data_IF_254056498711
#
_entry.id   IF_254056498711
#
_cell.length_a   1.000
_cell.length_b   1.000
_cell.length_c   1.000
_cell.angle_alpha   90.00
_cell.angle_beta   90.00
_cell.angle_gamma   90.00
#
_symmetry.space_group_name_H-M   'P 1'
#
loop_
_entity.id
_entity.type
_entity.pdbx_description
1 polymer ?
#
# COMPACT_ATOMS: atom_id res chain seq x y z
N UNK A 1 8.92 -3.25 29.08
CA UNK A 1 8.17 -3.23 28.21
C UNK A 1 7.43 -1.68 28.37
N UNK A 2 7.86 -0.90 27.36
CA UNK A 2 7.72 0.69 27.70
C UNK A 2 5.90 1.14 27.89
N UNK A 3 5.04 0.23 26.70
CA UNK A 3 3.82 0.86 26.53
C UNK A 3 2.81 -0.16 26.96
N UNK A 4 3.18 -1.34 27.90
CA UNK A 4 2.17 -2.65 27.76
C UNK A 4 1.30 -3.09 26.82
N UNK A 5 1.59 -2.36 25.51
CA UNK A 5 0.92 -3.29 24.14
C UNK A 5 1.80 -4.06 23.20
N UNK A 6 1.20 -4.64 22.81
CA UNK A 6 1.41 -5.48 21.33
C UNK A 6 1.92 -4.67 20.02
N UNK A 7 2.66 -4.15 19.43
CA UNK A 7 2.43 -4.19 18.05
C UNK A 7 1.58 -4.62 16.79
N UNK A 8 0.94 -4.41 15.93
CA UNK A 8 0.06 -4.92 14.57
C UNK A 8 1.64 -5.85 14.13
N UNK A 9 0.58 -6.89 13.73
CA UNK A 9 1.98 -7.79 12.91
C UNK A 9 2.14 -7.15 11.67
N UNK A 10 1.39 -6.72 11.09
CA UNK A 10 2.26 -5.93 9.77
C UNK A 10 2.55 -4.60 9.82
N UNK A 11 2.41 -3.75 10.93
CA UNK A 11 3.08 -2.52 11.62
C UNK A 11 4.55 -2.61 12.28
N UNK A 12 4.60 -3.92 12.75
CA UNK A 12 6.15 -4.91 13.44
C UNK A 12 6.61 -5.27 12.22
N UNK A 13 6.02 -5.63 11.50
CA UNK A 13 6.68 -6.03 9.99
C UNK A 13 7.04 -4.58 9.43
N UNK A 14 6.49 -3.91 9.26
CA UNK A 14 7.03 -2.37 8.44
C UNK A 14 8.07 -2.00 9.34
N UNK A 15 8.28 -1.97 10.56
CA UNK A 15 9.44 -1.46 11.36
C UNK A 15 10.76 -2.79 11.48
N UNK A 16 9.76 -3.90 11.44
CA UNK A 16 11.30 -4.60 10.76
C UNK A 16 12.37 -4.31 9.68
N UNK A 17 11.60 -3.75 8.84
CA UNK A 17 12.16 -3.46 7.77
C UNK A 17 12.91 -2.15 7.36
N UNK A 18 12.29 -1.25 8.16
CA UNK A 18 12.23 0.34 8.35
C UNK A 18 12.10 0.85 9.32
N UNK A 19 12.65 1.86 10.16
CA UNK A 19 12.55 2.41 11.41
C UNK A 19 11.64 3.39 11.53
N UNK A 20 10.72 3.65 10.80
CA UNK A 20 9.89 4.81 10.30
C UNK A 20 10.26 5.09 8.75
N UNK A 21 9.38 6.17 8.22
CA UNK A 21 9.48 6.96 6.56
C UNK A 21 9.29 7.89 6.22
N UNK A 22 10.18 8.79 5.90
CA UNK A 22 10.15 9.88 5.01
C UNK A 22 10.39 9.91 4.00
N UNK A 23 9.61 10.81 3.11
CA UNK A 23 9.26 10.74 1.53
C UNK A 23 9.26 12.06 1.27
N UNK A 24 9.80 13.20 0.65
CA UNK A 24 9.14 14.64 0.41
C UNK A 24 9.66 14.96 -1.15
N UNK A 25 8.61 15.50 -2.03
CA UNK A 25 8.69 15.51 -3.52
C UNK A 25 8.65 17.20 -3.79
N UNK A 26 9.32 17.55 -4.43
CA UNK A 26 8.36 19.17 -4.62
C UNK A 26 8.36 19.28 -6.15
N UNK A 27 7.75 20.21 -6.68
CA UNK A 27 6.93 20.54 -7.71
C UNK A 27 8.34 21.78 -8.75
N UNK A 28 8.56 21.83 -9.86
CA UNK A 28 9.33 23.18 -10.15
C UNK A 28 8.67 23.95 -11.19
N UNK A 29 8.45 25.16 -10.70
CA UNK A 29 7.13 26.36 -11.53
C UNK A 29 8.22 27.49 -11.80
N UNK A 30 9.03 28.04 -12.83
CA UNK A 30 9.64 28.85 -13.06
C UNK A 30 10.88 28.74 -12.56
N UNK A 31 11.44 27.81 -12.38
CA UNK A 31 13.18 27.78 -11.67
C UNK A 31 13.22 27.73 -10.28
N UNK A 32 12.07 28.11 -9.55
CA UNK A 32 11.59 27.98 -8.05
C UNK A 32 11.08 26.13 -7.59
N UNK A 33 12.33 25.72 -6.93
CA UNK A 33 11.48 24.33 -6.18
C UNK A 33 10.41 24.47 -5.26
N UNK A 34 9.26 24.04 -5.60
CA UNK A 34 8.29 24.38 -4.37
C UNK A 34 7.89 22.81 -3.70
N UNK A 35 8.05 23.02 -2.46
CA UNK A 35 8.18 21.44 -1.65
C UNK A 35 6.33 20.99 -1.73
N UNK A 36 6.08 20.22 -2.36
CA UNK A 36 4.51 19.94 -2.33
C UNK A 36 4.00 18.61 -1.92
N UNK A 37 4.87 17.34 -1.61
CA UNK A 37 3.73 16.05 -1.03
C UNK A 37 5.31 16.16 -0.01
N UNK A 38 4.55 15.39 1.21
CA UNK A 38 5.03 14.54 2.35
C UNK A 38 4.66 13.63 2.88
N UNK A 39 5.50 12.28 2.83
CA UNK A 39 4.94 11.42 3.53
C UNK A 39 5.88 10.90 4.89
N UNK A 40 5.09 10.45 5.92
CA UNK A 40 5.98 10.55 7.19
C UNK A 40 5.65 9.57 8.05
N UNK A 41 6.13 8.93 8.45
CA UNK A 41 5.72 7.28 9.58
C UNK A 41 6.81 7.67 10.37
N UNK A 42 6.18 8.03 12.17
CA UNK A 42 7.42 8.07 13.00
C UNK A 42 8.12 6.99 13.14
N UNK A 43 9.23 6.97 13.25
CA UNK A 43 9.81 5.80 14.23
C UNK A 43 9.41 5.02 15.50
N UNK A 44 9.52 4.37 15.55
CA UNK A 44 9.43 3.46 16.77
C UNK A 44 9.77 4.52 18.25
N UNK A 45 10.93 5.01 18.22
CA UNK A 45 11.27 5.97 19.42
C UNK A 45 10.59 7.01 19.33
N UNK A 46 10.37 7.36 18.28
CA UNK A 46 9.08 8.70 18.04
C UNK A 46 7.31 8.85 18.20
N UNK A 47 7.44 7.76 18.45
CA UNK A 47 5.80 7.15 18.77
C UNK A 47 5.48 7.86 20.10
N UNK A 48 4.89 8.95 19.91
CA UNK A 48 4.03 9.67 21.20
C UNK A 48 2.27 9.00 21.64
N UNK A 49 2.83 8.09 22.81
CA UNK A 49 1.32 8.28 23.32
C UNK A 49 0.37 9.64 23.79
N UNK A 50 -0.97 9.72 22.93
CA UNK A 50 -1.89 10.59 23.33
C UNK A 50 -2.68 10.21 24.08
N UNK A 51 -3.20 11.14 24.95
CA UNK A 51 -3.75 10.82 26.36
C UNK A 51 -3.23 10.22 27.30
N UNK A 52 -1.87 9.91 27.01
CA UNK A 52 -1.15 9.95 28.59
C UNK A 52 -0.42 11.42 29.52
N UNK A 53 -0.44 10.68 30.72
CA UNK A 53 0.13 11.46 31.84
C UNK A 53 1.41 11.98 31.15
N UNK A 54 1.56 13.48 30.65
CA UNK A 54 2.95 13.69 30.23
C UNK A 54 3.85 14.20 31.87
N UNK A 55 4.88 13.74 31.57
CA UNK A 55 5.84 13.81 32.65
C UNK A 55 5.92 15.04 33.53
N UNK A 56 5.44 15.90 33.17
CA UNK A 56 5.19 17.51 33.71
C UNK A 56 4.06 17.74 33.83
N UNK A 57 2.59 17.09 33.87
CA UNK A 57 1.19 17.17 33.96
C UNK A 57 1.38 17.08 35.72
N UNK A 58 0.94 18.75 35.76
CA UNK A 58 0.46 18.79 37.80
C UNK A 58 -0.69 18.07 38.01
N UNK A 59 -0.60 17.14 39.15
CA UNK A 59 -1.84 16.10 40.01
C UNK A 59 -3.19 17.16 39.31
N UNK A 60 -3.47 16.14 38.66
CA UNK A 60 -5.15 16.84 37.75
C UNK A 60 -5.37 18.34 37.77
N UNK A 61 -4.03 18.42 36.12
CA UNK A 61 -3.99 19.06 34.79
C UNK A 61 -5.49 18.80 34.17
N UNK A 62 -5.87 19.47 33.51
CA UNK A 62 -6.85 18.83 32.56
C UNK A 62 -5.96 18.49 31.55
N UNK A 63 -6.51 17.27 30.86
CA UNK A 63 -6.34 16.70 29.58
C UNK A 63 -6.99 16.61 28.68
N UNK A 64 -6.73 16.27 27.27
CA UNK A 64 -7.38 15.61 26.23
C UNK A 64 -8.64 15.14 26.47
N UNK A 65 -9.26 14.10 27.42
CA UNK A 65 -10.42 13.50 28.15
C UNK A 65 -11.19 14.50 28.42
N UNK A 66 -10.36 15.45 28.81
CA UNK A 66 -11.90 16.51 29.37
C UNK A 66 -12.23 17.40 28.70
N UNK A 67 -11.52 17.32 27.12
CA UNK A 67 -11.79 18.41 26.01
C UNK A 67 -13.09 17.36 25.12
N UNK A 68 -12.92 16.41 25.61
CA UNK A 68 -13.65 15.37 24.35
C UNK A 68 -15.18 15.73 25.21
N UNK A 69 -16.41 15.95 24.17
CA UNK A 69 -17.66 15.85 24.01
C UNK A 69 -18.36 14.50 24.36
N UNK A 70 -19.32 14.44 25.59
CA UNK A 70 -19.83 13.09 25.51
C UNK A 70 -21.04 13.20 24.67
N UNK A 71 -21.36 13.53 23.63
CA UNK A 71 -22.57 13.76 23.09
C UNK A 71 -22.29 12.35 22.25
N UNK A 72 -22.87 11.45 22.46
CA UNK A 72 -23.08 10.02 22.13
C UNK A 72 -23.92 10.32 20.81
N UNK A 73 -23.53 10.13 19.88
CA UNK A 73 -23.62 10.56 18.03
C UNK A 73 -24.36 8.89 18.23
N UNK A 74 -25.73 8.68 18.15
CA UNK A 74 -26.58 7.78 18.01
C UNK A 74 -26.45 6.31 17.22
N UNK A 75 -26.42 5.51 18.10
CA UNK A 75 -25.36 4.31 17.77
C UNK A 75 -25.98 3.47 16.55
N UNK A 76 -25.22 4.22 15.73
CA UNK A 76 -25.47 3.49 13.98
C UNK A 76 -24.44 2.05 14.21
N UNK A 77 -24.83 0.68 14.38
CA UNK A 77 -24.93 -0.40 14.47
C UNK A 77 -23.54 -0.63 13.17
N UNK A 78 -23.46 -0.07 12.16
CA UNK A 78 -22.72 0.27 11.27
C UNK A 78 -21.15 0.67 11.02
N UNK A 79 -21.26 1.33 11.60
CA UNK A 79 -19.64 2.76 12.30
C UNK A 79 -19.09 2.15 13.02
N UNK A 80 -17.37 2.00 12.98
CA UNK A 80 -17.00 2.30 13.60
C UNK A 80 -16.71 3.34 14.87
N UNK A 81 -16.72 2.46 16.03
CA UNK A 81 -17.23 3.16 17.46
C UNK A 81 -15.37 3.82 17.37
N UNK A 82 -15.80 5.41 18.27
CA UNK A 82 -14.19 6.63 18.12
C UNK A 82 -13.91 6.53 19.31
N UNK A 83 -12.64 6.45 18.77
CA UNK A 83 -11.97 6.33 20.01
C UNK A 83 -11.84 7.44 21.05
N UNK A 84 -11.61 7.25 22.26
CA UNK A 84 -11.63 8.20 23.34
C UNK A 84 -9.69 8.47 23.82
N UNK A 85 -9.90 9.35 24.28
CA UNK A 85 -8.56 9.63 24.83
C UNK A 85 -8.35 8.80 26.00
N UNK A 86 -9.51 8.65 27.06
CA UNK A 86 -8.90 7.85 28.12
C UNK A 86 -8.66 6.44 28.19
N UNK A 87 -8.55 5.61 29.21
CA UNK A 87 -8.58 4.67 29.23
C UNK A 87 -8.69 3.30 28.66
N UNK A 88 -9.96 3.87 27.78
CA UNK A 88 -10.52 2.84 27.31
C UNK A 88 -10.04 2.87 25.84
N UNK A 89 -8.75 3.64 25.09
CA UNK A 89 -8.37 3.18 24.17
C UNK A 89 -6.64 3.72 24.30
N UNK A 90 -5.13 3.06 23.37
CA UNK A 90 -4.65 3.38 23.77
C UNK A 90 -4.01 4.37 22.07
N UNK A 91 -3.59 5.17 22.24
CA UNK A 91 -3.07 6.00 20.51
C UNK A 91 -1.99 6.29 20.62
N UNK A 92 -1.54 5.74 19.30
CA UNK A 92 0.15 6.57 19.23
C UNK A 92 0.21 7.59 17.97
N UNK A 93 0.47 8.49 17.54
CA UNK A 93 0.78 9.05 16.61
C UNK A 93 1.90 8.31 15.53
N UNK A 94 0.97 8.31 14.81
CA UNK A 94 1.80 8.13 13.55
C UNK A 94 2.36 8.75 12.44
N UNK A 95 1.88 9.50 12.05
CA UNK A 95 2.10 10.49 11.20
C UNK A 95 2.06 12.12 11.74
N UNK A 96 2.35 13.43 11.58
CA UNK A 96 2.05 14.42 12.79
C UNK A 96 1.53 15.74 11.48
N UNK A 97 1.41 14.70 10.10
CA UNK A 97 0.21 15.60 9.34
C UNK A 97 0.78 17.24 8.55
N UNK A 98 2.28 17.45 8.59
CA UNK A 98 2.51 18.66 9.19
C UNK A 98 1.72 19.65 9.57
N UNK A 99 1.17 19.63 10.94
CA UNK A 99 0.04 20.10 11.60
C UNK A 99 -0.86 20.21 11.32
N UNK A 100 -1.80 19.90 10.29
CA UNK A 100 -3.13 20.00 10.00
C UNK A 100 -3.81 19.05 10.51
N UNK A 101 -3.40 18.06 11.51
CA UNK A 101 -3.89 17.08 12.31
C UNK A 101 -2.82 15.74 12.59
N UNK A 102 -3.44 14.65 12.85
CA UNK A 102 -2.24 13.44 13.59
C UNK A 102 -2.55 12.15 12.98
N UNK A 103 -2.25 11.22 12.01
CA UNK A 103 -2.68 9.95 12.03
C UNK A 103 -2.30 9.18 12.63
N UNK A 104 -3.40 8.30 13.59
CA UNK A 104 -3.38 7.59 14.64
C UNK A 104 -3.42 6.04 14.78
N UNK A 105 -2.60 5.20 15.32
CA UNK A 105 -2.68 4.10 15.40
C UNK A 105 -3.58 3.97 17.07
N UNK A 106 -4.67 3.57 16.96
CA UNK A 106 -5.77 3.28 18.11
C UNK A 106 -5.73 1.60 18.68
N UNK A 107 -5.76 1.26 19.56
CA UNK A 107 -6.07 0.37 19.78
C UNK A 107 -7.40 0.45 20.89
N UNK A 108 -8.56 -0.96 20.34
CA UNK A 108 -9.58 -0.43 20.84
C UNK A 108 -9.59 -2.03 21.57
N UNK A 109 -10.03 -1.49 23.09
CA UNK A 109 -9.22 -2.20 24.58
C UNK A 109 -7.87 -2.17 24.90
N UNK A 110 -7.65 -1.86 25.98
CA UNK A 110 -5.87 -1.72 26.57
C UNK A 110 -5.64 -3.54 26.98
N UNK A 111 -6.58 -4.24 26.99
CA UNK A 111 -6.24 -5.06 27.50
C UNK A 111 -5.47 -6.07 27.01
N UNK A 112 -4.26 -7.14 27.26
CA UNK A 112 -3.65 -7.65 26.64
C UNK A 112 -3.71 -8.51 26.06
N UNK A 113 -4.72 -8.56 24.95
CA UNK A 113 -5.00 -9.57 23.72
C UNK A 113 -4.05 -9.97 23.14
N UNK A 114 -4.11 -11.86 22.25
CA UNK A 114 -3.11 -12.47 21.71
C UNK A 114 -3.09 -11.43 20.19
N UNK A 115 -4.11 -10.71 20.01
CA UNK A 115 -4.20 -10.28 18.67
C UNK A 115 -5.11 -8.42 19.07
N UNK A 116 -3.79 -7.51 19.06
CA UNK A 116 -4.54 -6.57 19.17
C UNK A 116 -5.34 -6.31 17.99
N UNK A 117 -6.78 -5.62 18.98
CA UNK A 117 -8.05 -4.85 18.08
C UNK A 117 -7.18 -3.38 17.51
N UNK A 118 -6.26 -3.10 16.32
CA UNK A 118 -5.82 -1.64 15.93
C UNK A 118 -7.06 -1.45 14.91
N UNK A 119 -7.05 -0.08 14.83
CA UNK A 119 -7.28 0.98 13.39
C UNK A 119 -6.79 2.67 13.46
N UNK A 120 -6.78 2.98 12.40
CA UNK A 120 -6.10 3.74 12.47
C UNK A 120 -6.98 4.66 11.96
N UNK A 121 -7.04 6.22 12.71
CA UNK A 121 -7.93 7.44 12.49
C UNK A 121 -7.15 8.09 12.01
N UNK A 122 -7.33 9.56 11.55
CA UNK A 122 -7.26 10.61 11.59
C UNK A 122 -7.77 11.72 12.55
N UNK A 123 -7.29 12.43 13.24
CA UNK A 123 -7.47 13.30 14.65
C UNK A 123 -7.42 14.75 13.83
N UNK A 124 -8.47 15.29 13.31
CA UNK A 124 -8.06 16.87 12.90
C UNK A 124 -8.09 17.65 14.08
N UNK A 125 -7.60 18.94 13.65
CA UNK A 125 -7.29 19.92 14.44
C UNK A 125 -8.41 20.78 15.63
N UNK A 126 -9.65 20.21 15.18
CA UNK A 126 -10.49 20.29 16.35
C UNK A 126 -11.12 18.93 17.40
N UNK A 127 -10.03 18.34 17.28
CA UNK A 127 -9.64 16.57 17.92
C UNK A 127 -11.11 15.81 17.48
N UNK A 128 -11.79 15.83 15.88
CA UNK A 128 -12.40 15.31 15.80
C UNK A 128 -11.98 14.05 15.07
N UNK A 129 -12.57 12.96 15.31
CA UNK A 129 -12.10 11.51 14.82
C UNK A 129 -12.47 11.25 13.57
N UNK A 130 -11.68 10.74 12.69
CA UNK A 130 -12.29 10.71 11.36
C UNK A 130 -11.53 8.97 10.71
N UNK A 131 -12.65 7.97 10.71
CA UNK A 131 -11.98 6.56 10.17
C UNK A 131 -11.10 6.61 9.20
N UNK A 132 -9.93 5.96 8.99
CA UNK A 132 -9.61 5.70 7.18
C UNK A 132 -9.54 4.34 7.17
N UNK A 133 -8.69 3.31 8.01
CA UNK A 133 -8.00 2.17 7.80
C UNK A 133 -8.49 1.14 9.10
N UNK A 134 -8.65 -0.49 8.90
CA UNK A 134 -8.13 -1.14 10.12
C UNK A 134 -7.51 -1.69 9.90
N UNK A 135 -6.37 -1.28 9.20
CA UNK A 135 -4.74 -2.02 9.21
C UNK A 135 -3.45 -1.02 8.75
N UNK A 136 -2.72 -0.92 9.16
CA UNK A 136 -1.89 0.18 8.94
C UNK A 136 -1.28 -0.67 7.50
N UNK A 137 -1.01 -1.79 6.53
CA UNK A 137 -0.65 -1.82 5.68
C UNK A 137 -1.98 -1.15 4.49
N UNK A 138 -2.87 -0.82 4.70
CA UNK A 138 -3.91 0.07 3.84
C UNK A 138 -3.72 1.32 4.20
N UNK A 139 -3.54 1.74 5.35
CA UNK A 139 -2.80 3.24 5.70
C UNK A 139 -1.46 3.44 4.72
N UNK A 140 -1.30 2.71 4.79
CA UNK A 140 0.49 2.81 4.40
C UNK A 140 -0.03 3.11 2.35
N UNK A 141 -1.02 1.98 2.27
CA UNK A 141 -1.59 2.37 0.36
C UNK A 141 -1.92 3.78 0.52
N UNK A 142 -2.80 4.06 1.19
CA UNK A 142 -3.33 5.46 1.72
C UNK A 142 -2.41 6.64 1.25
N UNK A 143 -1.15 6.36 1.90
CA UNK A 143 -0.45 7.23 2.02
C UNK A 143 0.35 7.45 0.56
N UNK A 144 1.07 6.27 0.07
CA UNK A 144 1.59 5.85 -1.36
C UNK A 144 0.37 6.71 -1.98
N UNK A 145 -0.51 6.27 -2.37
CA UNK A 145 -2.34 6.78 -3.18
C UNK A 145 -1.80 7.79 -3.68
N UNK A 146 -1.94 8.91 -2.45
CA UNK A 146 -2.05 10.18 -2.23
C UNK A 146 -1.09 11.04 -2.41
N UNK A 147 -0.08 10.08 -2.39
CA UNK A 147 1.72 11.20 -2.73
C UNK A 147 2.32 11.88 -1.82
N UNK A 148 1.45 11.71 -0.36
CA UNK A 148 1.82 12.91 0.57
C UNK A 148 1.37 14.15 -0.02
N UNK A 149 -0.16 14.49 -0.80
CA UNK A 149 -0.23 15.72 -1.24
C UNK A 149 -0.63 16.66 -0.03
N UNK A 150 -0.81 17.85 0.24
CA UNK A 150 -0.97 18.45 1.16
C UNK A 150 -2.82 18.41 1.84
N UNK A 151 -2.93 17.77 3.01
CA UNK A 151 -4.16 17.65 3.50
C UNK A 151 -4.91 16.60 3.09
N UNK A 152 -4.04 15.36 2.16
CA UNK A 152 -4.96 14.54 1.53
C UNK A 152 -5.87 13.76 2.43
N UNK A 153 -5.13 13.44 3.67
CA UNK A 153 -6.35 12.69 5.18
C UNK A 153 -7.62 13.41 5.07
N UNK A 154 -8.16 14.62 4.81
CA UNK A 154 -9.24 15.09 5.05
C UNK A 154 -10.08 14.72 3.65
N UNK A 155 -9.36 14.00 2.56
CA UNK A 155 -10.38 13.72 1.54
C UNK A 155 -11.40 12.76 1.93
N UNK A 156 -11.00 12.20 3.59
CA UNK A 156 -11.65 10.94 4.03
C UNK A 156 -12.87 11.78 5.30
N UNK A 157 -12.82 13.36 5.52
CA UNK A 157 -13.26 13.88 6.25
C UNK A 157 -14.91 14.57 5.45
N UNK A 158 -15.90 15.09 6.29
CA UNK A 158 -17.02 15.59 5.45
C UNK A 158 -16.31 17.25 5.32
N UNK A 159 -15.30 17.46 5.70
CA UNK A 159 -14.92 18.91 5.36
C UNK A 159 -14.47 18.76 3.99
N UNK A 160 -13.41 17.59 3.60
CA UNK A 160 -12.87 17.81 2.34
C UNK A 160 -11.70 18.20 2.53
N UNK A 161 -11.06 18.82 1.59
CA UNK A 161 -9.82 19.31 0.91
C UNK A 161 -9.99 20.51 0.61
N UNK A 162 -8.69 21.56 0.97
CA UNK A 162 -8.97 22.89 0.90
C UNK A 162 -9.06 23.13 -0.59
N UNK A 163 -9.75 24.71 -0.92
CA UNK A 163 -9.75 24.49 -2.59
C UNK A 163 -8.47 24.53 -3.12
N UNK A 164 -6.80 24.91 -2.29
CA UNK A 164 -6.03 25.21 -2.89
C UNK A 164 -5.21 23.50 -3.39
N UNK A 165 -5.87 22.46 -2.42
CA UNK A 165 -5.13 21.40 -2.09
C UNK A 165 -5.94 20.67 -3.63
N UNK A 166 -7.26 21.07 -3.67
CA UNK A 166 -7.88 20.30 -4.95
C UNK A 166 -7.39 20.64 -5.96
N UNK A 167 -6.47 21.75 -6.31
CA UNK A 167 -5.65 22.04 -7.57
C UNK A 167 -4.38 21.45 -7.87
N UNK A 168 -3.60 20.48 -6.22
CA UNK A 168 -3.14 20.13 -6.63
C UNK A 168 -3.14 18.67 -6.62
N UNK A 169 -4.43 18.39 -6.29
CA UNK A 169 -5.16 16.79 -6.52
C UNK A 169 -5.42 16.47 -7.94
N UNK A 170 -5.82 17.65 -8.74
CA UNK A 170 -6.20 17.77 -10.37
C UNK A 170 -5.22 17.39 -10.84
N UNK A 171 -3.85 17.86 -10.42
CA UNK A 171 -2.69 18.17 -11.52
C UNK A 171 -1.59 16.56 -10.60
N UNK A 172 -1.95 16.46 -10.04
CA UNK A 172 -0.60 15.23 -9.44
C UNK A 172 -1.27 14.00 -9.05
N UNK A 173 -2.68 13.79 -8.47
CA UNK A 173 -3.55 12.59 -8.17
C UNK A 173 -3.13 11.74 -9.32
N UNK A 174 -2.94 10.49 -8.53
CA UNK A 174 -2.72 9.16 -9.58
C UNK A 174 -4.36 8.51 -10.49
N UNK A 175 -4.09 8.39 -11.23
CA UNK A 175 -5.77 8.12 -12.16
C UNK A 175 -5.86 6.93 -11.14
N UNK A 176 -6.67 7.33 -10.19
CA UNK A 176 -6.79 5.92 -9.84
C UNK A 176 -8.58 5.10 -9.92
N UNK A 177 -8.31 3.82 -10.35
CA UNK A 177 -9.76 3.22 -10.97
C UNK A 177 -10.10 2.87 -9.65
N UNK A 178 -11.22 3.30 -9.87
CA UNK A 178 -12.26 2.86 -8.36
C UNK A 178 -12.97 1.71 -9.13
N UNK A 179 -12.09 0.46 -7.92
CA UNK A 179 -12.15 -0.66 -7.81
C UNK A 179 -13.97 -1.17 -7.74
N UNK A 180 -14.75 -0.53 -7.14
CA UNK A 180 -16.04 -0.38 -6.61
C UNK A 180 -16.91 -0.06 -8.34
N UNK A 181 -16.46 1.00 -8.95
CA UNK A 181 -16.83 0.86 -9.80
C UNK A 181 -17.10 -0.43 -10.91
N UNK A 182 -15.78 -0.96 -11.06
CA UNK A 182 -15.64 -2.48 -11.52
C UNK A 182 -16.34 -3.59 -10.77
N UNK A 183 -16.85 -3.38 -9.55
CA UNK A 183 -17.76 -4.47 -8.86
C UNK A 183 -18.89 -4.82 -10.07
N UNK A 184 -19.97 -3.43 -10.03
CA UNK A 184 -20.84 -3.91 -11.01
C UNK A 184 -20.45 -4.12 -12.69
N UNK A 185 -19.33 -4.11 -13.50
CA UNK A 185 -19.26 -4.49 -14.39
C UNK A 185 -18.56 -5.58 -14.02
N UNK A 186 -18.91 -6.13 -12.98
CA UNK A 186 -18.96 -8.04 -13.60
C UNK A 186 -19.74 -8.77 -14.64
N UNK A 187 -20.31 -8.51 -15.21
CA UNK A 187 -21.03 -9.35 -16.29
C UNK A 187 -20.24 -9.30 -17.72
N UNK A 188 -19.51 -10.36 -17.44
CA UNK A 188 -19.22 -11.36 -18.58
C UNK A 188 -18.10 -10.34 -19.40
N UNK A 189 -16.93 -10.14 -19.06
CA UNK A 189 -16.08 -10.11 -19.94
C UNK A 189 -15.38 -11.35 -20.75
N UNK A 190 -15.65 -12.32 -20.71
CA UNK A 190 -15.54 -13.67 -21.31
C UNK A 190 -14.99 -13.30 -23.00
N UNK A 191 -13.54 -13.18 -22.62
CA UNK A 191 -12.49 -13.42 -23.86
C UNK A 191 -13.38 -14.39 -24.62
N UNK A 192 -14.02 -14.13 -25.61
CA UNK A 192 -14.80 -14.72 -26.68
C UNK A 192 -14.03 -15.39 -28.23
N UNK A 193 -12.57 -15.12 -28.03
CA UNK A 193 -11.64 -15.90 -28.62
C UNK A 193 -11.95 -17.31 -28.51
N UNK A 194 -12.30 -17.82 -30.11
CA UNK A 194 -12.48 -19.50 -30.10
C UNK A 194 -10.79 -19.73 -30.95
N UNK A 195 -10.32 -20.41 -30.34
CA UNK A 195 -8.78 -20.69 -30.73
C UNK A 195 -8.95 -20.87 -32.34
N UNK A 196 -10.08 -22.21 -32.14
CA UNK A 196 -9.88 -22.43 -33.57
C UNK A 196 -10.41 -21.54 -34.84
N UNK A 197 -10.76 -20.34 -34.46
CA UNK A 197 -10.74 -19.04 -35.29
C UNK A 197 -10.28 -18.35 -35.50
N UNK A 198 -9.47 -18.01 -34.47
CA UNK A 198 -8.48 -17.20 -34.49
C UNK A 198 -6.90 -17.35 -35.31
N UNK A 199 -6.69 -18.83 -35.74
CA UNK A 199 -5.91 -19.20 -36.31
C UNK A 199 -6.07 -19.95 -37.90
N UNK A 200 -6.92 -18.96 -38.58
CA UNK A 200 -6.86 -19.65 -39.79
C UNK A 200 -5.49 -19.33 -40.70
N UNK A 201 -4.93 -21.01 -40.71
CA UNK A 201 -3.92 -20.57 -41.66
C UNK A 201 -4.37 -21.34 -43.40
N UNK A 202 -4.44 -19.83 -44.21
CA UNK A 202 -4.76 -19.71 -45.30
C UNK A 202 -3.51 -20.69 -45.35
N UNK A 203 -3.18 -22.36 -45.61
CA UNK A 203 -2.29 -23.28 -46.54
C UNK A 203 -3.31 -23.59 -47.38
N UNK A 204 -3.63 -22.66 -48.56
CA UNK A 204 -3.38 -22.80 -49.93
C UNK A 204 -2.66 -24.68 -50.26
N UNK A 205 -3.26 -25.22 -49.81
CA UNK A 205 -2.53 -26.96 -50.81
C UNK A 205 -3.04 -26.99 -51.44
N UNK A 206 -1.99 -27.10 -52.53
CA UNK A 206 -2.73 -27.50 -54.19
C UNK A 206 -3.27 -28.77 -54.66
N UNK A 207 -4.54 -29.03 -55.12
CA UNK A 207 -5.26 -30.14 -55.47
C UNK A 207 -4.32 -31.13 -56.26
N UNK A 208 -3.74 -32.42 -55.58
CA UNK A 208 -3.57 -33.71 -56.22
C UNK A 208 -4.55 -34.51 -56.01
N UNK A 209 -5.50 -34.92 -56.69
CA UNK A 209 -6.16 -36.26 -56.84
C UNK A 209 -5.22 -37.19 -57.19
N UNK A 210 -5.81 -38.64 -56.55
CA UNK A 210 -6.29 -39.82 -56.52
C UNK A 210 -5.65 -40.59 -55.75
N UNK A 211 -6.90 -41.32 -54.65
CA UNK A 211 -6.87 -42.84 -54.36
C UNK A 211 -5.71 -43.39 -53.49
N UNK A 212 -5.79 -43.78 -52.08
CA UNK A 212 -5.84 -45.13 -51.78
C UNK A 212 -5.62 -46.51 -51.66
N UNK A 213 -5.26 -47.61 -50.81
CA UNK A 213 -5.33 -47.42 -49.30
C UNK A 213 -3.99 -48.08 -48.80
N UNK A 214 -3.76 -47.97 -47.54
CA UNK A 214 -3.45 -49.58 -46.93
C UNK A 214 -2.08 -49.61 -46.11
N UNK A 215 -2.14 -49.73 -44.55
CA UNK A 215 -1.48 -50.18 -43.37
C UNK A 215 0.18 -50.14 -43.51
N UNK A 216 0.87 -49.81 -42.19
CA UNK A 216 2.45 -50.12 -41.89
C UNK A 216 2.77 -51.28 -41.33
N UNK A 217 3.22 -52.23 -41.87
CA UNK A 217 4.43 -53.29 -40.94
C UNK A 217 5.62 -52.92 -41.19
N UNK A 218 6.26 -52.43 -39.80
CA UNK A 218 7.97 -53.68 -39.71
C UNK A 218 9.13 -52.45 -39.84
N UNK A 219 9.50 -51.99 -39.03
CA UNK A 219 10.99 -52.53 -39.14
C UNK A 219 12.00 -51.85 -39.99
N UNK A 220 13.58 -51.88 -39.78
CA UNK A 220 14.17 -51.03 -38.73
C UNK A 220 15.86 -51.22 -39.26
N UNK A 221 16.98 -50.19 -38.24
CA UNK A 221 18.40 -50.45 -38.81
C UNK A 221 18.44 -49.67 -39.54
N UNK A 222 19.21 -49.01 -39.53
CA UNK A 222 21.14 -48.53 -38.81
C UNK A 222 22.12 -48.65 -39.13
N UNK A 223 23.03 -48.07 -40.04
CA UNK A 223 24.47 -48.22 -39.61
C UNK A 223 25.53 -47.27 -39.18
N UNK A 224 26.15 -46.46 -38.84
CA UNK A 224 27.77 -46.37 -38.58
C UNK A 224 28.33 -44.95 -39.34
N UNK A 225 29.54 -44.62 -38.65
CA UNK A 225 30.20 -44.51 -37.96
C UNK A 225 31.76 -43.04 -38.07
N UNK A 226 31.90 -43.55 -36.75
CA UNK A 226 33.17 -42.52 -36.04
C UNK A 226 34.60 -41.79 -37.54
N UNK A 227 35.09 -41.06 -37.84
CA UNK A 227 36.38 -40.64 -36.20
C UNK A 227 37.03 -39.52 -36.29
N UNK A 228 37.62 -38.84 -35.34
CA UNK A 228 38.73 -38.49 -34.79
C UNK A 228 39.71 -37.01 -35.09
N UNK A 229 39.66 -36.33 -34.09
CA UNK A 229 41.18 -35.64 -34.02
C UNK A 229 42.47 -34.92 -34.45
N UNK A 230 42.53 -34.13 -34.18
CA UNK A 230 44.16 -33.63 -34.11
C UNK A 230 44.57 -32.06 -33.45
N UNK A 231 45.64 -31.84 -33.05
CA UNK A 231 45.95 -30.78 -32.12
C UNK A 231 47.49 -29.51 -32.67
N UNK A 232 47.48 -28.60 -31.81
CA UNK A 232 48.23 -27.43 -31.46
C UNK A 232 48.16 -25.60 -31.59
N UNK A 233 48.28 -25.46 -30.82
CA UNK A 233 49.66 -24.87 -29.85
C UNK A 233 49.95 -23.78 -28.97
N UNK A 234 50.67 -23.21 -28.22
CA UNK A 234 51.33 -21.98 -26.55
C UNK A 234 51.61 -21.31 -27.47
N UNK A 235 51.28 -20.15 -26.13
CA UNK A 235 52.47 -19.38 -25.29
C UNK A 235 52.56 -17.73 -25.93
N UNK A 236 52.14 -16.73 -25.11
CA UNK A 236 52.55 -15.59 -25.49
C UNK A 236 52.70 -14.89 -23.60
N UNK A 237 53.71 -14.85 -23.58
CA UNK A 237 53.48 -13.82 -22.05
C UNK A 237 54.12 -12.30 -22.19
N UNK A 238 53.59 -11.90 -21.11
CA UNK A 238 54.13 -10.10 -20.65
C UNK A 238 55.78 -9.86 -20.72
N UNK A 239 55.86 -8.49 -21.25
CA UNK A 239 56.95 -7.11 -20.07
C UNK A 239 56.87 -6.12 -21.63
N UNK A 240 57.55 -5.21 -21.02
CA UNK A 240 57.96 -3.99 -21.55
C UNK A 240 57.74 -3.03 -22.52
N UNK A 241 57.00 -1.89 -22.35
CA UNK A 241 57.67 -0.87 -22.04
C UNK A 241 57.37 0.50 -21.33
#
# INVERSE_FOLDING_TARGET
QKNSCVLPEDLKNFYLMTDGFQMSWSVKTDDTPMPLGSMVINSIAKLCRLGGSSMYALPNAPTLADLEDDTDEEDNEDKPEKPHFDSRSLIFELDPCNGNGKVCLVYKHAKPVVSPETEIWFLDRALYWHFLTKTFTAYYRLLITHLGLPQWQYAFTSYGVSPQAKQWFNMYKPITINTAFLSEEADCFVNKLDPNKVFKSKNKTPVMKKKSPSHPAGSQKSHTSMTSSKTSSLAGNSSRK
#
